data_IF_400041366472
#
_entry.id   IF_400041366472
#
_cell.length_a   1.000
_cell.length_b   1.000
_cell.length_c   1.000
_cell.angle_alpha   90.00
_cell.angle_beta   90.00
_cell.angle_gamma   90.00
#
_symmetry.space_group_name_H-M   'P 1'
#
loop_
_entity.id
_entity.type
_entity.pdbx_description
1 polymer ?
#
# COMPACT_ATOMS: atom_id res chain seq x y z
N UNK A 1 19.01 13.34 5.86
CA UNK A 1 17.96 14.52 6.20
C UNK A 1 18.18 14.79 7.27
N UNK A 2 19.21 16.53 7.37
CA UNK A 2 19.90 16.27 9.24
C UNK A 2 18.53 16.83 9.89
N UNK A 3 18.35 15.19 11.24
CA UNK A 3 17.45 15.56 12.26
C UNK A 3 18.11 16.68 13.30
N UNK A 4 17.38 17.63 13.39
CA UNK A 4 17.89 18.75 14.64
C UNK A 4 17.00 18.96 15.45
N UNK A 5 17.42 18.68 16.95
CA UNK A 5 16.94 17.62 17.91
C UNK A 5 16.98 18.72 19.37
N UNK A 6 16.29 19.61 19.76
CA UNK A 6 15.95 19.94 21.24
C UNK A 6 16.46 19.35 22.28
N UNK A 7 16.93 20.04 23.15
CA UNK A 7 17.75 19.55 24.46
C UNK A 7 16.95 18.30 25.02
N UNK A 8 15.50 18.98 25.12
CA UNK A 8 14.13 18.23 25.68
C UNK A 8 14.28 17.09 24.92
N UNK A 9 13.65 17.29 23.21
CA UNK A 9 13.78 16.03 22.66
C UNK A 9 14.76 14.68 22.45
N UNK A 10 16.34 15.14 22.83
CA UNK A 10 17.68 14.51 23.32
C UNK A 10 17.23 13.88 24.44
N UNK A 11 16.57 14.31 25.38
CA UNK A 11 16.19 14.03 26.77
C UNK A 11 15.48 12.93 26.42
N UNK A 12 14.43 13.02 25.94
CA UNK A 12 13.18 12.20 26.03
C UNK A 12 13.86 10.72 24.97
N UNK A 13 14.33 11.29 23.97
CA UNK A 13 14.17 9.91 23.38
C UNK A 13 15.62 8.82 23.87
N UNK A 14 16.80 10.04 24.16
CA UNK A 14 18.02 8.84 25.76
C UNK A 14 16.94 8.74 26.20
N UNK A 15 16.16 8.51 27.27
CA UNK A 15 15.57 7.93 28.16
C UNK A 15 14.16 6.69 27.69
N UNK A 16 13.91 7.03 26.21
CA UNK A 16 13.00 5.87 25.40
C UNK A 16 13.76 5.01 25.32
N UNK A 17 15.14 5.10 24.39
CA UNK A 17 15.83 4.00 24.12
C UNK A 17 17.07 3.23 25.54
N UNK A 18 16.78 3.96 26.55
CA UNK A 18 17.43 3.38 27.82
C UNK A 18 16.31 2.40 28.28
N UNK A 19 15.19 2.69 28.22
CA UNK A 19 14.46 2.00 28.81
C UNK A 19 13.62 0.59 28.10
N UNK A 20 13.81 0.90 26.39
CA UNK A 20 13.83 0.20 25.81
C UNK A 20 15.09 -0.75 26.04
N UNK A 21 16.50 -0.75 25.44
CA UNK A 21 17.33 -1.40 26.05
C UNK A 21 17.19 -2.19 27.38
N UNK A 22 16.49 -2.43 28.55
CA UNK A 22 16.15 -2.81 29.62
C UNK A 22 15.64 -3.93 29.40
N UNK A 23 14.01 -3.56 28.54
CA UNK A 23 13.00 -4.34 28.39
C UNK A 23 13.19 -5.41 27.12
N UNK A 24 14.36 -5.04 26.27
CA UNK A 24 14.19 -5.64 24.99
C UNK A 24 14.43 -7.34 25.54
N UNK A 25 13.92 -8.25 24.25
CA UNK A 25 13.50 -9.66 24.20
C UNK A 25 15.25 -10.50 23.93
N UNK A 26 16.27 -9.44 23.79
CA UNK A 26 17.58 -10.15 23.23
C UNK A 26 18.61 -9.48 23.14
N UNK A 27 19.59 -9.53 23.66
CA UNK A 27 21.22 -8.82 23.81
C UNK A 27 21.08 -8.06 22.20
N UNK A 28 21.18 -8.29 21.55
CA UNK A 28 21.62 -7.71 19.83
C UNK A 28 20.18 -6.32 19.74
N UNK A 29 18.97 -6.30 20.26
CA UNK A 29 17.64 -5.77 20.38
C UNK A 29 18.17 -4.84 21.66
N UNK A 30 18.88 -5.08 22.52
CA UNK A 30 19.50 -4.43 23.74
C UNK A 30 20.71 -3.58 23.17
N UNK A 31 21.62 -4.26 23.20
CA UNK A 31 22.72 -3.28 22.41
C UNK A 31 22.09 -2.42 21.32
N UNK A 32 21.45 -2.33 20.47
CA UNK A 32 20.57 -1.52 19.55
C UNK A 32 20.21 -0.49 20.10
N UNK A 33 19.33 -0.69 20.92
CA UNK A 33 19.26 0.63 22.09
C UNK A 33 19.45 1.55 22.62
N UNK A 34 20.79 1.17 23.65
CA UNK A 34 21.67 1.22 23.75
C UNK A 34 22.87 2.20 23.25
N UNK A 35 23.08 2.20 22.05
CA UNK A 35 23.65 2.38 21.09
C UNK A 35 23.16 3.72 20.92
N UNK A 36 22.07 3.97 20.60
CA UNK A 36 20.92 4.92 20.76
C UNK A 36 20.89 5.93 21.26
N UNK A 37 20.64 5.16 22.68
CA UNK A 37 20.71 6.07 24.01
C UNK A 37 21.81 7.19 24.05
N UNK A 38 23.22 6.47 24.06
CA UNK A 38 24.16 7.11 24.17
C UNK A 38 24.41 8.04 22.96
N UNK A 39 24.06 8.34 21.32
CA UNK A 39 23.93 9.08 20.27
C UNK A 39 23.48 10.09 21.06
N UNK A 40 21.68 9.93 21.34
CA UNK A 40 21.29 11.08 21.85
C UNK A 40 21.93 11.97 23.24
N UNK A 41 22.27 10.77 24.21
CA UNK A 41 22.79 11.38 25.35
C UNK A 41 24.28 12.32 25.11
N UNK A 42 25.09 12.26 24.36
CA UNK A 42 26.73 12.75 23.79
C UNK A 42 26.14 13.63 22.98
N UNK A 43 25.07 13.54 22.05
CA UNK A 43 24.95 14.59 20.82
C UNK A 43 26.08 14.49 19.72
N UNK A 44 25.75 12.97 19.11
CA UNK A 44 26.51 12.76 18.27
C UNK A 44 25.66 12.73 16.85
N UNK A 45 25.39 14.52 16.27
CA UNK A 45 24.55 14.86 15.87
C UNK A 45 24.49 14.46 14.39
N UNK A 46 25.67 13.46 14.05
CA UNK A 46 26.02 13.18 12.60
C UNK A 46 25.03 11.81 12.66
N UNK A 47 24.92 11.10 13.91
CA UNK A 47 24.55 9.67 14.08
C UNK A 47 22.76 10.04 14.40
N UNK A 48 22.34 10.78 14.32
CA UNK A 48 21.14 10.96 14.87
C UNK A 48 20.12 10.33 13.81
N UNK A 49 20.14 10.35 12.42
CA UNK A 49 19.60 10.13 11.55
C UNK A 49 19.55 8.13 11.30
N UNK A 50 20.31 7.59 12.52
CA UNK A 50 20.35 5.85 12.49
C UNK A 50 19.02 5.33 13.30
N UNK A 51 18.40 6.48 14.68
CA UNK A 51 17.66 6.58 14.64
C UNK A 51 16.19 6.33 13.45
N UNK A 52 16.24 6.70 12.62
CA UNK A 52 14.82 6.86 11.37
C UNK A 52 15.31 6.26 10.47
N UNK A 53 16.49 5.29 10.33
CA UNK A 53 16.97 4.23 9.48
C UNK A 53 15.54 3.13 8.89
N UNK A 54 15.18 2.97 9.89
CA UNK A 54 13.89 1.85 9.84
C UNK A 54 12.62 3.20 8.90
N UNK A 55 12.75 4.14 8.93
CA UNK A 55 11.18 4.41 8.48
C UNK A 55 10.94 4.52 7.27
N UNK A 56 10.46 4.09 6.97
CA UNK A 56 10.08 3.92 5.04
C UNK A 56 9.83 5.52 4.86
N UNK A 57 10.01 5.91 3.82
CA UNK A 57 9.70 7.11 2.64
C UNK A 57 8.29 7.27 3.14
N UNK A 58 7.67 8.45 3.63
CA UNK A 58 5.96 9.06 3.45
C UNK A 58 5.46 8.91 2.05
N UNK A 59 4.13 7.85 2.30
CA UNK A 59 3.51 7.67 1.52
C UNK A 59 2.03 9.09 1.54
N UNK A 60 2.16 9.95 0.55
CA UNK A 60 1.66 11.18 0.83
C UNK A 60 -0.21 10.84 0.63
N UNK A 61 -0.89 11.91 0.83
CA UNK A 61 -2.67 11.62 1.30
C UNK A 61 -2.75 11.45 -0.27
N UNK A 62 -2.61 11.49 -1.74
CA UNK A 62 -2.88 11.80 -2.70
C UNK A 62 -2.15 10.31 -3.29
N UNK A 63 -0.89 9.73 -2.45
CA UNK A 63 -0.64 8.44 -3.39
C UNK A 63 -1.15 7.36 -2.56
N UNK A 64 -1.69 7.22 -1.22
CA UNK A 64 -2.61 6.67 -0.33
C UNK A 64 -4.16 6.53 -1.11
N UNK A 65 -4.67 7.28 -1.57
CA UNK A 65 -5.87 7.68 -2.37
C UNK A 65 -5.76 7.07 -3.48
N UNK A 66 -4.79 7.05 -4.14
CA UNK A 66 -4.26 6.51 -5.37
C UNK A 66 -4.49 4.98 -5.34
N UNK A 67 -4.00 4.43 -4.07
CA UNK A 67 -3.53 2.99 -4.18
C UNK A 67 -5.17 2.80 -3.85
N UNK A 68 -5.67 3.21 -2.93
CA UNK A 68 -7.60 3.02 -2.55
C UNK A 68 -8.69 2.85 -4.20
N UNK A 69 -7.86 3.72 -4.73
CA UNK A 69 -8.87 4.15 -5.82
C UNK A 69 -8.93 3.14 -6.98
N UNK A 70 -7.71 2.60 -6.63
CA UNK A 70 -6.99 1.03 -7.58
C UNK A 70 -7.78 0.30 -7.38
N UNK A 71 -7.22 -0.30 -5.90
CA UNK A 71 -8.07 -1.56 -5.20
C UNK A 71 -9.88 -1.46 -5.20
N UNK A 72 -10.46 -0.30 -5.33
CA UNK A 72 -11.80 0.18 -5.21
C UNK A 72 -12.53 -0.21 -6.63
N UNK A 73 -11.50 0.38 -8.17
CA UNK A 73 -11.55 0.22 -9.18
C UNK A 73 -11.67 -1.36 -9.66
N UNK A 74 -10.69 -2.12 -8.95
CA UNK A 74 -10.86 -3.73 -9.51
C UNK A 74 -11.88 -4.65 -8.75
N UNK A 75 -12.49 -4.07 -7.49
CA UNK A 75 -13.66 -4.51 -7.08
C UNK A 75 -14.96 -4.38 -7.94
N UNK A 76 -14.86 -3.11 -8.18
CA UNK A 76 -16.45 -2.60 -9.18
C UNK A 76 -15.74 -3.76 -10.43
N UNK A 77 -14.86 -3.75 -10.95
CA UNK A 77 -14.36 -4.92 -12.51
C UNK A 77 -14.90 -6.21 -11.72
N UNK A 78 -14.32 -6.73 -10.77
CA UNK A 78 -14.55 -8.04 -10.13
C UNK A 78 -15.32 -8.52 -9.71
N UNK A 79 -16.24 -8.07 -9.47
CA UNK A 79 -17.75 -7.88 -8.59
C UNK A 79 -18.73 -8.04 -9.64
N UNK A 80 -18.61 -6.90 -10.82
CA UNK A 80 -19.90 -7.20 -11.68
C UNK A 80 -19.20 -8.08 -13.10
N UNK A 81 -17.90 -8.62 -13.16
CA UNK A 81 -17.50 -9.66 -14.20
C UNK A 81 -18.44 -11.12 -13.16
N UNK A 82 -18.47 -11.44 -12.00
CA UNK A 82 -18.84 -12.43 -11.39
C UNK A 82 -20.52 -12.47 -11.30
N UNK A 83 -21.14 -11.22 -11.50
CA UNK A 83 -22.71 -11.24 -11.83
C UNK A 83 -23.18 -11.26 -12.93
N UNK A 84 -22.38 -11.13 -13.87
CA UNK A 84 -23.08 -11.26 -15.34
C UNK A 84 -22.30 -12.04 -16.35
N UNK A 85 -22.47 -13.15 -16.36
CA UNK A 85 -22.46 -14.35 -17.76
C UNK A 85 -22.16 -13.60 -19.30
N UNK A 86 -22.61 -12.14 -19.10
CA UNK A 86 -22.51 -11.78 -20.52
C UNK A 86 -20.71 -11.38 -20.64
N UNK A 87 -20.38 -10.42 -19.40
CA UNK A 87 -19.27 -9.95 -19.08
C UNK A 87 -17.91 -11.39 -19.26
N UNK A 88 -18.39 -12.22 -18.51
CA UNK A 88 -17.79 -13.54 -18.54
C UNK A 88 -17.18 -14.32 -19.57
N UNK A 89 -18.31 -13.75 -20.92
CA UNK A 89 -18.37 -14.53 -22.61
C UNK A 89 -17.19 -13.50 -23.11
N UNK A 90 -17.24 -12.56 -22.98
CA UNK A 90 -16.20 -10.88 -23.70
C UNK A 90 -15.13 -10.79 -23.02
N UNK A 91 -14.97 -10.71 -21.66
CA UNK A 91 -14.25 -10.25 -20.25
C UNK A 91 -13.25 -11.10 -20.08
N UNK A 92 -11.87 -11.64 -19.96
CA UNK A 92 -11.22 -12.76 -18.96
C UNK A 92 -11.33 -12.52 -17.98
N UNK A 93 -11.54 -13.28 -16.59
CA UNK A 93 -11.40 -12.95 -15.02
C UNK A 93 -9.63 -12.31 -15.05
N UNK A 94 -8.99 -12.75 -15.58
CA UNK A 94 -7.26 -12.01 -15.54
C UNK A 94 -7.46 -10.78 -15.86
N UNK A 95 -8.48 -9.91 -17.00
CA UNK A 95 -8.34 -8.60 -17.12
C UNK A 95 -8.82 -7.78 -15.82
N UNK A 96 -9.58 -8.71 -15.12
CA UNK A 96 -10.54 -7.99 -14.29
C UNK A 96 -9.90 -7.96 -12.55
N UNK A 97 -9.24 -8.52 -12.60
CA UNK A 97 -8.46 -9.29 -11.33
C UNK A 97 -6.88 -8.13 -11.06
N UNK A 98 -7.21 -7.28 -9.72
CA UNK A 98 -5.62 -6.72 -9.69
C UNK A 98 -4.30 -7.12 -9.25
N UNK A 99 -3.40 -7.37 -9.83
CA UNK A 99 -2.39 -8.33 -9.75
C UNK A 99 -1.61 -7.63 -8.49
N UNK A 100 -1.95 -6.15 -8.60
CA UNK A 100 -0.93 -5.65 -7.39
C UNK A 100 0.14 -4.91 -8.30
N UNK A 101 1.06 -4.30 -7.44
CA UNK A 101 2.36 -3.14 -7.68
C UNK A 101 3.70 -4.05 -7.96
N UNK A 102 4.51 -3.36 -8.39
CA UNK A 102 5.51 -4.03 -8.68
C UNK A 102 6.80 -3.45 -8.03
N UNK A 103 7.30 -4.89 -7.05
CA UNK A 103 8.04 -4.57 -6.34
C UNK A 103 9.56 -4.19 -7.02
N UNK A 104 9.85 -4.42 -8.49
CA UNK A 104 11.00 -4.02 -9.20
C UNK A 104 10.78 -2.40 -9.61
N UNK A 105 9.79 -1.75 -9.04
CA UNK A 105 9.64 -0.25 -9.74
C UNK A 105 9.81 0.60 -8.53
N UNK A 106 11.10 1.60 -8.43
CA UNK A 106 11.00 2.56 -7.09
C UNK A 106 10.01 2.79 -6.00
N UNK A 107 8.83 3.39 -7.23
CA UNK A 107 7.92 4.01 -6.64
C UNK A 107 6.74 3.20 -6.19
N UNK A 108 6.22 2.18 -7.07
CA UNK A 108 5.40 1.02 -6.79
C UNK A 108 5.97 0.47 -5.98
N UNK A 109 7.08 -0.05 -4.86
CA UNK A 109 7.16 -0.43 -3.78
C UNK A 109 6.32 0.00 -2.64
N UNK A 110 6.66 1.23 -2.86
CA UNK A 110 5.47 2.14 -1.19
C UNK A 110 3.76 1.57 -1.59
N UNK A 111 3.34 2.12 -2.98
CA UNK A 111 2.17 1.14 -3.38
C UNK A 111 1.84 -0.30 -2.40
N UNK A 112 3.03 -1.12 -3.05
CA UNK A 112 2.83 -2.53 -2.83
C UNK A 112 2.62 -2.83 -0.93
N UNK A 113 3.64 -1.27 -0.34
CA UNK A 113 3.45 -1.93 1.08
C UNK A 113 2.07 -1.33 1.86
N UNK A 114 1.85 -0.26 1.59
CA UNK A 114 0.23 -0.13 1.71
C UNK A 114 -0.43 -0.64 1.29
N UNK A 115 -0.69 -1.59 -0.20
CA UNK A 115 -2.00 -2.29 -0.49
C UNK A 115 -1.81 -3.51 0.50
N UNK A 116 -0.61 -4.18 0.91
CA UNK A 116 -0.04 -5.62 1.65
C UNK A 116 -0.64 -5.08 3.47
N UNK A 117 -0.49 -3.63 3.80
CA UNK A 117 -1.08 -3.22 5.02
C UNK A 117 -2.34 -3.19 5.24
N UNK A 118 -3.16 -2.47 4.15
CA UNK A 118 -4.70 -2.45 3.83
C UNK A 118 -5.38 -3.97 4.02
N UNK A 119 -5.06 -4.90 3.01
CA UNK A 119 -5.43 -5.99 3.04
C UNK A 119 -5.22 -7.14 3.92
N UNK A 120 -3.90 -7.18 4.32
CA UNK A 120 -3.24 -8.34 4.83
C UNK A 120 -3.20 -8.20 6.61
N UNK A 121 -3.25 -6.57 6.79
CA UNK A 121 -3.08 -6.27 8.32
C UNK A 121 -4.46 -5.65 8.88
N UNK A 122 -4.96 -4.91 7.84
CA UNK A 122 -6.19 -4.32 8.35
C UNK A 122 -7.87 -5.13 7.91
N UNK A 123 -7.49 -6.32 7.33
CA UNK A 123 -8.19 -6.96 6.93
C UNK A 123 -9.30 -6.50 5.95
N UNK A 124 -9.17 -5.27 4.94
CA UNK A 124 -10.17 -4.61 3.99
C UNK A 124 -9.90 -5.24 2.88
N UNK A 125 -11.13 -5.06 2.13
CA UNK A 125 -11.27 -6.17 0.81
C UNK A 125 -10.65 -7.61 0.61
N UNK A 126 -11.67 -8.08 1.54
CA UNK A 126 -11.89 -9.90 2.05
C UNK A 126 -11.52 -10.51 0.40
N UNK A 127 -12.34 -10.09 -0.57
CA UNK A 127 -12.36 -10.61 -1.47
C UNK A 127 -11.00 -10.51 -2.54
N UNK A 128 -10.28 -9.45 -2.58
CA UNK A 128 -8.77 -9.91 -2.62
C UNK A 128 -7.99 -10.58 -1.53
N UNK A 129 -8.27 -10.79 -0.67
CA UNK A 129 -7.74 -11.50 0.32
C UNK A 129 -7.98 -13.44 -0.12
N UNK A 130 -9.21 -13.48 -0.22
CA UNK A 130 -9.72 -14.77 -0.76
C UNK A 130 -9.10 -15.29 -2.14
N UNK A 131 -9.05 -14.45 -2.90
CA UNK A 131 -8.08 -14.23 -4.93
C UNK A 131 -6.98 -14.57 -4.51
N UNK A 132 -6.26 -14.05 -3.26
CA UNK A 132 -5.07 -14.80 -2.98
C UNK A 132 -4.91 -16.31 -2.61
N UNK A 133 -5.68 -16.47 -1.60
CA UNK A 133 -5.70 -17.39 -0.81
C UNK A 133 -6.39 -19.22 -1.73
N UNK A 134 -6.99 -18.21 -2.60
CA UNK A 134 -7.42 -19.56 -4.03
C UNK A 134 -6.88 -18.94 -4.88
N UNK A 135 -5.45 -18.65 -4.73
CA UNK A 135 -4.45 -18.61 -5.91
C UNK A 135 -4.78 -17.98 -7.28
N UNK A 136 -6.06 -17.73 -7.38
CA UNK A 136 -6.34 -16.39 -8.55
C UNK A 136 -5.26 -15.50 -8.70
N UNK A 137 -4.95 -15.26 -7.72
CA UNK A 137 -3.82 -13.98 -7.67
C UNK A 137 -2.52 -14.34 -6.78
N UNK A 138 -1.47 -13.93 -7.82
CA UNK A 138 -0.10 -14.38 -6.60
C UNK A 138 0.15 -13.72 -5.32
N UNK A 139 -0.88 -13.01 -4.88
CA UNK A 139 -0.03 -12.14 -3.94
C UNK A 139 -0.15 -10.53 -4.04
N UNK A 140 0.68 -9.50 -3.72
CA UNK A 140 0.63 -8.28 -3.74
C UNK A 140 1.37 -7.60 -4.86
N UNK A 141 2.48 -8.66 -5.00
CA UNK A 141 3.15 -8.27 -6.15
C UNK A 141 2.86 -8.84 -7.51
N UNK A 142 2.81 -7.63 -8.18
CA UNK A 142 2.34 -7.66 -9.42
C UNK A 142 3.45 -8.70 -10.53
N UNK A 143 5.04 -8.49 -10.18
CA UNK A 143 6.25 -8.87 -10.80
C UNK A 143 5.91 -8.05 -12.12
N UNK A 144 5.79 -6.95 -12.76
CA UNK A 144 5.81 -6.38 -14.16
C UNK A 144 4.40 -7.17 -14.89
N UNK A 145 3.64 -7.74 -14.37
CA UNK A 145 2.10 -8.25 -14.95
C UNK A 145 1.39 -7.60 -15.12
N UNK A 146 1.50 -6.42 -14.24
CA UNK A 146 0.37 -5.33 -14.75
C UNK A 146 -0.28 -4.00 -15.33
N UNK A 147 -0.95 -3.63 -15.14
CA UNK A 147 -0.61 -2.15 -16.76
C UNK A 147 -0.08 -1.10 -15.54
N UNK A 148 0.36 -0.26 -16.37
CA UNK A 148 1.17 0.65 -16.47
C UNK A 148 0.55 1.83 -15.60
N UNK A 149 0.85 2.65 -14.30
CA UNK A 149 0.85 3.89 -13.83
C UNK A 149 0.10 4.55 -14.71
N UNK A 150 0.54 4.82 -15.57
CA UNK A 150 -0.05 5.93 -16.95
C UNK A 150 -1.84 5.27 -17.11
N UNK A 151 -1.73 4.12 -17.18
CA UNK A 151 -2.92 2.87 -17.42
C UNK A 151 -4.11 2.50 -16.83
N UNK A 152 -3.60 2.47 -15.57
CA UNK A 152 -4.56 2.68 -14.24
C UNK A 152 -5.05 3.90 -14.13
N UNK A 153 -4.21 5.20 -14.04
CA UNK A 153 -4.57 6.22 -13.73
C UNK A 153 -5.98 6.89 -14.89
N UNK A 154 -5.49 5.96 -16.07
CA UNK A 154 -6.52 6.70 -17.01
C UNK A 154 -8.12 5.71 -16.58
N UNK A 155 -7.86 4.19 -16.16
CA UNK A 155 -9.22 3.34 -15.99
C UNK A 155 -9.79 4.36 -14.83
N UNK A 156 -9.05 4.46 -13.70
CA UNK A 156 -9.74 5.15 -12.50
C UNK A 156 -10.65 6.27 -13.10
N UNK A 157 -9.86 7.13 -13.90
CA UNK A 157 -10.38 8.33 -14.09
C UNK A 157 -12.08 8.03 -14.91
N UNK A 158 -12.02 7.15 -15.90
CA UNK A 158 -13.24 6.49 -16.77
C UNK A 158 -13.80 6.00 -15.82
N UNK A 159 -13.67 5.46 -14.58
CA UNK A 159 -14.31 4.76 -13.47
C UNK A 159 -15.33 6.33 -12.71
N UNK A 160 -14.38 7.06 -12.57
CA UNK A 160 -14.93 8.00 -11.32
C UNK A 160 -15.96 8.83 -12.42
N UNK A 161 -15.59 9.33 -13.80
CA UNK A 161 -16.35 9.37 -14.64
C UNK A 161 -18.10 8.83 -15.01
N UNK A 162 -18.16 7.75 -15.01
CA UNK A 162 -19.14 6.28 -15.15
C UNK A 162 -19.91 6.59 -13.72
N UNK A 163 -19.34 7.15 -12.63
CA UNK A 163 -20.00 7.06 -10.90
C UNK A 163 -20.33 8.48 -10.99
N UNK A 164 -20.33 9.31 -11.59
CA UNK A 164 -20.71 10.51 -11.57
C UNK A 164 -22.21 10.80 -12.65
N UNK A 165 -22.15 9.71 -13.57
CA UNK A 165 -22.94 9.87 -14.52
C UNK A 165 -24.54 9.06 -13.41
N UNK A 166 -24.09 7.89 -13.09
CA UNK A 166 -25.10 6.56 -12.45
C UNK A 166 -25.74 7.25 -10.98
N UNK A 167 -26.65 7.51 -10.89
CA UNK A 167 -27.45 7.88 -9.70
C UNK A 167 -27.52 7.00 -8.61
N UNK A 168 -27.61 5.67 -9.15
CA UNK A 168 -27.81 5.16 -8.52
C UNK A 168 -26.27 4.06 -8.09
N UNK A 169 -25.91 4.32 -6.36
CA UNK A 169 -24.90 4.01 -5.77
C UNK A 169 -24.69 2.27 -5.49
N UNK A 170 -23.71 1.51 -6.08
CA UNK A 170 -23.69 0.58 -6.05
C UNK A 170 -24.08 -0.85 -6.60
N UNK A 171 -24.87 -0.46 -8.39
CA UNK A 171 -24.70 -0.76 -9.37
C UNK A 171 -23.84 -1.57 -9.78
N UNK A 172 -23.79 -3.21 -10.11
CA UNK A 172 -22.78 -3.38 -11.43
C UNK A 172 -22.72 -3.00 -12.65
N UNK A 173 -21.24 -3.08 -12.83
CA UNK A 173 -20.82 -2.41 -14.31
C UNK A 173 -21.29 -3.26 -15.29
N UNK A 174 -22.07 -2.65 -16.25
CA UNK A 174 -22.74 -3.53 -17.77
C UNK A 174 -21.17 -3.62 -18.80
N UNK A 175 -20.92 -4.86 -19.33
CA UNK A 175 -20.05 -4.85 -20.70
C UNK A 175 -19.49 -3.62 -21.16
N UNK A 176 -20.36 -2.36 -21.59
CA UNK A 176 -19.47 -1.43 -22.04
C UNK A 176 -18.83 -0.59 -21.35
N UNK A 177 -19.72 -0.57 -19.87
CA UNK A 177 -18.54 0.35 -18.42
C UNK A 177 -17.05 -0.05 -18.68
N UNK A 178 -17.08 -1.80 -18.64
CA UNK A 178 -15.87 -2.58 -18.67
C UNK A 178 -15.26 -2.35 -19.81
N UNK A 179 -15.56 -2.02 -20.43
CA UNK A 179 -14.66 -2.07 -21.83
C UNK A 179 -14.31 -0.87 -22.30
N UNK A 180 -15.17 0.12 -21.56
CA UNK A 180 -14.70 1.39 -21.56
C UNK A 180 -14.03 1.79 -20.38
N UNK A 181 -13.67 1.32 -18.87
CA UNK A 181 -13.09 1.22 -18.11
C UNK A 181 -11.06 0.77 -18.84
N UNK A 182 -11.26 -0.63 -19.38
CA UNK A 182 -10.32 -1.56 -20.17
C UNK A 182 -9.26 -1.04 -20.92
N UNK A 183 -10.02 -0.23 -22.22
CA UNK A 183 -9.70 0.52 -23.21
C UNK A 183 -8.44 1.93 -22.74
#
# INVERSE_FOLDING_TARGET
>A
MSLELSLKERLLLANQYQILSRIAGNDLEAGMYNELAIIFTNGYVRDYEDSIELFSDELSNEECKFVIDVLELYRDLYWSWEKSIEIQNNIRKQDVLFKGFDLNDSVQVKYYSYYQFMVGIQGKWNEIKQLIEEKEIAGYNSHGFGPSMSKLSKMISRRLDLKKQKDSWGSPLILEDIEYILS
#
